data_IF_821745786960
#
_entry.id   IF_821745786960
#
_cell.length_a   1.000
_cell.length_b   1.000
_cell.length_c   1.000
_cell.angle_alpha   90.00
_cell.angle_beta   90.00
_cell.angle_gamma   90.00
#
_symmetry.space_group_name_H-M   'P 1'
#
loop_
_entity.id
_entity.type
_entity.pdbx_description
1 polymer ?
#
# COMPACT_ATOMS: atom_id res chain seq x y z
N UNK A 1 5.10 2.93 17.04
CA UNK A 1 4.76 2.50 15.39
C UNK A 1 5.56 2.68 14.57
N UNK A 2 6.14 1.90 13.34
CA UNK A 2 6.79 1.49 12.63
C UNK A 2 6.07 1.66 11.65
N UNK A 3 6.81 2.58 11.04
CA UNK A 3 6.21 3.32 9.45
C UNK A 3 7.08 2.58 8.66
N UNK A 4 5.94 1.83 7.68
CA UNK A 4 6.35 0.65 6.91
C UNK A 4 6.77 1.29 5.63
N UNK A 5 7.96 0.88 4.51
CA UNK A 5 7.17 1.64 3.11
C UNK A 5 6.10 2.24 2.44
N UNK A 6 5.46 1.41 2.45
CA UNK A 6 4.43 1.07 1.57
C UNK A 6 3.35 2.11 2.10
N UNK A 7 3.43 2.89 3.63
CA UNK A 7 2.95 3.98 4.23
C UNK A 7 3.50 5.00 3.78
N UNK A 8 5.15 5.52 3.92
CA UNK A 8 5.65 6.53 3.73
C UNK A 8 5.27 6.70 2.16
N UNK A 9 5.65 5.52 1.09
CA UNK A 9 5.11 6.16 -0.13
C UNK A 9 3.69 6.40 -0.10
N UNK A 10 2.60 6.46 0.05
CA UNK A 10 1.16 7.57 0.66
C UNK A 10 1.57 8.47 0.79
N UNK A 11 2.09 8.27 2.01
CA UNK A 11 2.50 10.12 2.95
C UNK A 11 3.06 11.05 2.42
N UNK A 12 4.15 10.58 1.59
CA UNK A 12 4.85 11.03 0.44
C UNK A 12 4.14 11.78 -0.59
N UNK A 13 3.35 11.35 -1.27
CA UNK A 13 2.20 11.40 -2.26
C UNK A 13 1.06 12.24 -1.24
N UNK A 14 0.77 12.67 -0.71
CA UNK A 14 -0.20 13.35 0.18
C UNK A 14 -2.02 12.60 0.10
N UNK A 15 -2.04 11.34 0.28
CA UNK A 15 -2.89 10.67 -0.42
C UNK A 15 -3.65 10.44 1.26
N UNK A 16 -4.86 10.50 1.78
CA UNK A 16 -5.40 10.06 2.51
C UNK A 16 -5.06 8.79 2.69
N UNK A 17 -5.86 7.88 3.93
CA UNK A 17 -5.42 6.61 3.46
C UNK A 17 -7.25 6.48 3.35
N UNK A 18 -8.60 7.17 3.49
CA UNK A 18 -9.56 7.43 2.88
C UNK A 18 -9.98 7.16 1.25
N UNK A 19 -8.92 8.32 0.80
CA UNK A 19 -9.08 7.99 -0.89
C UNK A 19 -8.74 6.86 -1.35
N UNK A 20 -7.59 6.40 -0.83
CA UNK A 20 -6.58 5.08 -1.00
C UNK A 20 -7.79 3.80 -0.79
N UNK A 21 -8.49 3.31 0.37
CA UNK A 21 -9.68 2.45 1.09
C UNK A 21 -10.63 2.09 -0.20
N UNK A 22 -11.03 3.89 -1.06
CA UNK A 22 -11.85 4.30 -1.72
C UNK A 22 -11.82 3.69 -2.88
N UNK A 23 -10.39 3.70 -3.58
CA UNK A 23 -9.27 3.79 -5.00
C UNK A 23 -9.33 1.92 -5.15
N UNK A 24 -8.96 1.47 -4.11
CA UNK A 24 -8.86 0.02 -4.26
C UNK A 24 -9.86 -1.02 -3.84
N UNK A 25 -11.33 -0.11 -3.30
CA UNK A 25 -12.00 -0.99 -3.09
C UNK A 25 -12.19 -1.60 -2.21
N UNK A 26 -11.54 -1.62 -0.91
CA UNK A 26 -10.93 -3.24 0.69
C UNK A 26 -11.99 -2.20 1.51
N UNK A 27 -11.68 -3.26 2.20
CA UNK A 27 -11.76 -2.78 3.98
C UNK A 27 -10.90 -1.70 4.32
N UNK A 28 -11.65 -0.64 5.53
CA UNK A 28 -10.65 -0.65 6.27
C UNK A 28 -9.70 -0.96 7.24
N UNK A 29 -9.94 -2.38 7.58
CA UNK A 29 -9.01 -3.12 8.06
C UNK A 29 -8.17 -3.68 7.34
N UNK A 30 -8.50 -4.39 6.20
CA UNK A 30 -7.41 -4.66 5.15
C UNK A 30 -6.61 -3.70 5.13
N UNK A 31 -6.55 -2.32 4.60
CA UNK A 31 -5.66 -1.61 4.29
C UNK A 31 -4.70 -0.95 5.25
N UNK A 32 -5.51 -1.09 6.75
CA UNK A 32 -4.65 -1.26 7.98
C UNK A 32 -3.40 -2.03 8.02
N UNK A 33 -3.78 -3.55 8.01
CA UNK A 33 -3.05 -4.67 7.94
C UNK A 33 -2.24 -4.48 6.76
N UNK A 34 -2.44 -3.79 5.46
CA UNK A 34 -1.29 -4.06 4.36
C UNK A 34 -0.57 -2.49 5.22
N UNK A 35 -0.89 -1.44 5.34
CA UNK A 35 -0.05 -0.01 5.67
C UNK A 35 0.88 -0.53 7.11
N UNK A 36 0.85 -2.01 8.00
CA UNK A 36 1.39 -2.01 8.79
C UNK A 36 2.28 -3.45 8.82
N UNK A 37 2.42 -3.70 7.43
CA UNK A 37 3.22 -5.27 6.80
C UNK A 37 2.42 -6.85 7.28
N UNK A 38 1.55 -6.39 8.07
CA UNK A 38 0.68 -8.09 8.49
C UNK A 38 -0.07 -8.93 7.35
N UNK A 39 0.29 -8.25 6.30
CA UNK A 39 -0.45 -8.69 4.58
C UNK A 39 0.26 -8.17 3.62
N UNK A 40 0.17 -9.52 3.26
CA UNK A 40 0.70 -9.14 1.22
C UNK A 40 -0.29 -9.09 0.64
N UNK A 41 -0.42 -7.94 -0.26
CA UNK A 41 -1.96 -7.67 -0.97
C UNK A 41 -1.83 -9.10 -2.43
N UNK A 42 -3.31 -8.29 -2.85
CA UNK A 42 -3.75 -9.83 -4.11
C UNK A 42 -2.32 -9.04 -4.85
N UNK A 43 -2.12 -9.66 -6.40
CA UNK A 43 -1.94 -9.57 -7.33
C UNK A 43 -2.69 -7.74 -8.16
N UNK A 44 -3.83 -8.24 -7.98
CA UNK A 44 -5.26 -7.04 -8.19
C UNK A 44 -4.86 -5.94 -7.75
N UNK A 45 -4.82 -5.79 -6.05
CA UNK A 45 -4.88 -4.99 -5.44
C UNK A 45 -3.14 -4.58 -5.46
N UNK A 46 -1.98 -4.93 -5.93
CA UNK A 46 -0.95 -4.88 -5.78
C UNK A 46 -0.91 -3.86 -6.77
N UNK A 47 -1.48 -4.15 -8.65
CA UNK A 47 -1.18 -3.31 -9.47
C UNK A 47 -2.05 -2.07 -9.69
N UNK A 48 -3.25 -2.11 -8.56
CA UNK A 48 -4.29 -0.35 -8.39
C UNK A 48 -3.24 0.08 -7.30
N UNK A 49 -2.43 -0.30 -6.41
CA UNK A 49 -1.62 0.58 -5.66
C UNK A 49 -0.62 1.28 -6.45
N UNK A 50 0.23 0.36 -7.61
CA UNK A 50 1.25 1.14 -8.18
C UNK A 50 0.74 2.09 -8.99
N UNK A 51 -0.60 2.01 -9.78
CA UNK A 51 -1.45 2.60 -10.64
C UNK A 51 -1.50 4.08 -9.80
N UNK A 52 -2.38 3.77 -8.59
CA UNK A 52 -2.22 4.97 -7.90
C UNK A 52 -1.56 5.69 -6.78
N UNK A 53 -0.29 5.32 -6.90
CA UNK A 53 0.47 5.57 -6.12
C UNK A 53 1.94 5.70 -7.18
N UNK A 54 1.60 5.99 -8.53
CA UNK A 54 2.47 6.03 -9.57
C UNK A 54 3.85 5.84 -9.54
N UNK A 55 3.88 4.32 -9.40
CA UNK A 55 5.30 3.38 -9.53
C UNK A 55 4.91 2.15 -10.03
N UNK A 56 5.65 1.90 -10.13
CA UNK A 56 5.90 -0.36 -10.71
C UNK A 56 5.75 -1.23 -9.75
N UNK A 57 4.73 -2.19 -9.76
CA UNK A 57 4.38 -3.43 -9.06
C UNK A 57 5.43 -3.73 -8.69
N UNK A 58 6.35 -3.91 -9.49
CA UNK A 58 7.87 -3.98 -8.31
C UNK A 58 8.05 -3.50 -7.36
N UNK A 59 8.28 -1.98 -7.22
CA UNK A 59 8.37 -1.12 -6.31
C UNK A 59 7.37 -1.06 -5.32
N UNK A 60 6.51 -1.85 -5.36
CA UNK A 60 5.06 -2.18 -4.60
C UNK A 60 5.14 -3.18 -3.51
N UNK A 61 5.75 -4.13 -4.23
CA UNK A 61 6.20 -5.81 -4.16
C UNK A 61 7.49 -5.53 -3.19
N UNK A 62 8.67 -4.69 -3.05
CA UNK A 62 9.44 -4.22 -2.72
C UNK A 62 9.35 -3.60 -1.39
N UNK A 63 8.06 -2.92 -1.31
CA UNK A 63 7.84 -1.99 -0.15
C UNK A 63 7.36 -2.75 0.99
N UNK A 64 6.05 -4.15 0.18
CA UNK A 64 5.86 -5.27 1.24
C UNK A 64 7.05 -6.04 2.08
N UNK A 65 8.24 -6.34 1.08
CA UNK A 65 9.29 -7.55 1.19
C UNK A 65 10.01 -6.15 1.82
N UNK A 66 10.04 -6.02 3.01
CA UNK A 66 11.05 -5.54 4.11
C UNK A 66 12.01 -6.98 4.05
N UNK A 67 13.38 -6.90 3.87
CA UNK A 67 14.06 -7.63 3.78
C UNK A 67 13.84 -8.54 4.53
N UNK A 68 14.43 -10.09 4.88
CA UNK A 68 15.06 -10.81 5.71
C UNK A 68 16.05 -10.11 6.49
#
# INVERSE_FOLDING_TARGET
MKLTPIRLRRLNLGLESKEVIEALNISRSTFYKLEQGWSIPSAQVMKKLADLYNCTVDEIFKDFRIAE
#
